data_IF_389736137985
#
_entry.id   IF_389736137985
#
_cell.length_a   1.000
_cell.length_b   1.000
_cell.length_c   1.000
_cell.angle_alpha   90.00
_cell.angle_beta   90.00
_cell.angle_gamma   90.00
#
_symmetry.space_group_name_H-M   'P 1'
#
loop_
_entity.id
_entity.type
_entity.pdbx_description
1 polymer ?
#
# COMPACT_ATOMS: atom_id res chain seq x y z
N UNK A 1 -11.72 -14.38 17.53
CA UNK A 1 -10.33 -13.81 16.98
C UNK A 1 -9.89 -14.96 15.77
N UNK A 2 -10.48 -15.16 15.26
CA UNK A 2 -9.95 -16.08 13.76
C UNK A 2 -9.29 -14.97 12.98
N UNK A 3 -8.26 -14.50 12.99
CA UNK A 3 -7.34 -13.77 11.94
C UNK A 3 -6.47 -15.01 11.75
N UNK A 4 -6.70 -15.78 10.39
CA UNK A 4 -6.06 -17.33 10.39
C UNK A 4 -4.07 -16.85 10.22
N UNK A 5 -3.74 -18.22 11.27
CA UNK A 5 -2.29 -18.24 11.21
C UNK A 5 -1.91 -18.20 9.36
N UNK A 6 -2.62 -18.47 8.84
CA UNK A 6 -2.40 -18.38 7.30
C UNK A 6 -2.16 -16.93 6.57
N UNK A 7 -2.86 -15.37 6.95
CA UNK A 7 -2.63 -14.46 6.70
C UNK A 7 -1.49 -13.95 6.25
N UNK A 8 -0.13 -13.94 7.19
CA UNK A 8 0.67 -14.11 6.72
C UNK A 8 1.55 -14.74 5.49
N UNK A 9 1.17 -15.57 6.14
CA UNK A 9 1.97 -17.07 5.27
C UNK A 9 1.20 -16.81 3.62
N UNK A 10 -0.13 -16.36 3.31
CA UNK A 10 -0.60 -16.32 2.17
C UNK A 10 -0.09 -15.29 1.41
N UNK A 11 -0.52 -13.86 2.86
CA UNK A 11 -0.11 -12.91 1.59
C UNK A 11 1.74 -12.68 1.44
N UNK A 12 2.43 -13.09 2.13
CA UNK A 12 3.84 -13.48 1.69
C UNK A 12 3.76 -13.63 0.67
N UNK A 13 3.12 -15.30 0.44
CA UNK A 13 3.24 -16.22 -0.97
C UNK A 13 2.49 -15.32 -1.97
N UNK A 14 1.60 -14.80 -1.85
CA UNK A 14 0.86 -13.79 -3.16
C UNK A 14 2.13 -12.84 -3.60
N UNK A 15 2.87 -12.03 -2.69
CA UNK A 15 4.00 -10.62 -2.83
C UNK A 15 5.39 -11.95 -3.49
N UNK A 16 5.49 -12.63 -3.14
CA UNK A 16 6.57 -13.52 -3.76
C UNK A 16 6.18 -13.68 -5.09
N UNK A 17 5.18 -14.52 -5.55
CA UNK A 17 4.02 -14.78 -6.81
C UNK A 17 4.20 -13.65 -7.09
N UNK A 18 3.87 -12.56 -6.99
CA UNK A 18 4.14 -11.52 -8.33
C UNK A 18 5.15 -10.92 -8.48
N UNK A 19 6.41 -11.25 -7.62
CA UNK A 19 7.65 -10.78 -7.36
C UNK A 19 8.33 -11.62 -8.69
N UNK A 20 8.07 -13.04 -8.69
CA UNK A 20 8.37 -13.94 -9.83
C UNK A 20 7.91 -14.08 -11.04
N UNK A 21 6.47 -13.96 -11.28
CA UNK A 21 5.86 -13.29 -12.21
C UNK A 21 5.89 -12.04 -13.24
N UNK A 22 6.02 -11.19 -12.38
CA UNK A 22 7.18 -9.67 -13.00
C UNK A 22 7.85 -9.30 -13.04
N UNK A 23 8.43 -10.40 -11.79
CA UNK A 23 10.19 -9.25 -11.92
C UNK A 23 10.29 -8.59 -10.80
N UNK A 24 11.61 -8.15 -10.63
CA UNK A 24 12.16 -7.52 -8.84
C UNK A 24 11.85 -6.36 -9.81
N UNK A 25 12.20 -6.20 -10.84
CA UNK A 25 11.67 -4.05 -10.88
C UNK A 25 10.13 -3.59 -10.87
N UNK A 26 9.21 -4.83 -10.48
CA UNK A 26 8.27 -4.42 -10.68
C UNK A 26 7.84 -3.37 -9.40
N UNK A 27 7.16 -2.47 -9.04
CA UNK A 27 6.62 -1.77 -8.18
C UNK A 27 5.41 -2.45 -7.30
N UNK A 28 5.68 -2.86 -6.38
CA UNK A 28 4.53 -3.07 -5.41
C UNK A 28 4.07 -2.62 -4.13
N UNK A 29 3.01 -1.95 -4.21
CA UNK A 29 2.70 -1.14 -3.01
C UNK A 29 1.29 -2.23 -2.23
N UNK A 30 1.65 -2.14 -1.37
CA UNK A 30 0.92 -2.81 0.11
C UNK A 30 0.09 -1.58 0.78
N UNK A 31 -1.60 -1.48 0.94
CA UNK A 31 -2.08 -0.27 1.28
C UNK A 31 -2.63 -1.08 2.85
N UNK A 32 -2.69 -0.37 3.76
CA UNK A 32 -3.37 -0.94 5.09
C UNK A 32 -4.78 0.04 5.40
N UNK A 33 -5.42 -0.42 6.27
CA UNK A 33 -6.90 0.87 6.19
C UNK A 33 -7.43 1.35 4.92
N UNK A 34 -8.46 1.96 5.58
CA UNK A 34 -8.54 2.91 6.52
C UNK A 34 -9.84 2.24 7.44
N UNK A 35 -10.32 1.26 7.01
CA UNK A 35 -11.43 0.59 7.96
C UNK A 35 -11.19 0.40 9.43
N UNK A 36 -9.76 -0.30 8.97
CA UNK A 36 -9.23 -0.99 10.09
C UNK A 36 -7.78 -1.11 10.37
N UNK A 37 -7.63 -1.08 11.46
CA UNK A 37 -5.27 -1.19 11.63
C UNK A 37 -5.24 -2.45 12.30
N UNK A 38 -6.06 -3.60 12.60
CA UNK A 38 -5.70 -4.71 13.11
C UNK A 38 -4.92 -5.37 11.76
N UNK A 39 -4.62 -5.16 11.31
CA UNK A 39 -4.14 -6.12 9.96
C UNK A 39 -2.43 -5.05 9.81
N UNK A 40 -2.55 -4.01 9.91
CA UNK A 40 -1.38 -3.41 9.78
C UNK A 40 -0.17 -3.48 9.94
N UNK A 41 0.39 -4.33 10.99
CA UNK A 41 1.56 -4.74 11.07
C UNK A 41 1.81 -6.22 10.66
N UNK A 42 0.69 -6.80 10.46
CA UNK A 42 1.05 -7.61 9.37
C UNK A 42 1.28 -7.76 8.09
N UNK A 43 0.55 -6.70 7.75
CA UNK A 43 1.19 -6.34 6.34
C UNK A 43 2.66 -5.33 6.26
N UNK A 44 2.99 -4.63 7.23
CA UNK A 44 4.50 -4.43 7.28
C UNK A 44 5.50 -5.44 7.50
N UNK A 45 4.80 -6.39 8.32
CA UNK A 45 5.61 -7.72 8.45
C UNK A 45 5.93 -8.07 7.36
N UNK A 46 4.85 -8.91 6.18
CA UNK A 46 4.80 -9.41 4.78
C UNK A 46 5.65 -8.17 3.49
N UNK A 47 6.21 -6.63 4.06
CA UNK A 47 6.82 -5.86 3.51
C UNK A 47 8.44 -6.24 3.55
N UNK A 48 8.57 -6.54 4.87
CA UNK A 48 9.82 -6.49 5.25
C UNK A 48 10.10 -8.15 5.09
N UNK A 49 9.58 -9.26 5.00
CA UNK A 49 10.16 -10.30 5.02
C UNK A 49 10.07 -10.75 3.06
N UNK A 50 9.26 -10.23 2.64
CA UNK A 50 9.67 -9.62 0.92
C UNK A 50 10.82 -8.85 0.62
N UNK A 51 11.11 -8.45 1.33
CA UNK A 51 12.48 -7.65 0.93
C UNK A 51 13.75 -8.33 1.35
N UNK A 52 13.64 -9.28 2.70
CA UNK A 52 14.57 -10.21 2.61
C UNK A 52 14.75 -11.53 1.66
N UNK A 53 13.21 -11.69 1.18
CA UNK A 53 13.16 -13.12 0.34
C UNK A 53 14.14 -12.86 -0.75
N UNK A 54 13.54 -11.70 -1.18
CA UNK A 54 13.92 -11.46 -3.05
C UNK A 54 14.51 -10.30 -3.03
N UNK A 55 16.09 -10.51 -2.98
CA UNK A 55 17.30 -9.53 -3.68
C UNK A 55 16.82 -8.35 -4.43
N UNK A 56 16.40 -7.17 -4.18
CA UNK A 56 16.30 -6.08 -4.94
C UNK A 56 14.59 -5.49 -5.20
N UNK A 57 14.53 -6.02 -4.56
CA UNK A 57 12.51 -6.44 -4.33
C UNK A 57 12.05 -5.15 -4.29
N UNK A 58 11.44 -4.21 -5.40
CA UNK A 58 10.74 -2.70 -5.01
C UNK A 58 9.11 -3.25 -4.45
N UNK A 59 9.16 -2.96 -2.94
CA UNK A 59 8.26 -3.13 -2.53
C UNK A 59 7.95 -1.84 -1.45
N UNK A 60 6.56 -1.43 -0.97
CA UNK A 60 6.09 -0.51 -0.39
C UNK A 60 5.04 -0.43 0.44
N UNK A 61 5.19 -0.11 1.32
CA UNK A 61 3.88 0.18 2.91
C UNK A 61 3.55 1.23 2.53
N UNK A 62 1.87 1.21 2.39
CA UNK A 62 1.53 2.57 2.60
C UNK A 62 0.35 2.61 3.47
N UNK A 63 0.50 3.53 4.63
CA UNK A 63 -0.32 3.83 5.46
C UNK A 63 -1.72 4.88 5.39
N UNK A 64 -3.16 3.87 4.97
CA UNK A 64 -3.96 4.76 5.33
C UNK A 64 -5.41 4.49 6.60
N UNK A 65 -4.27 3.74 7.76
CA UNK A 65 -5.18 3.89 9.03
C UNK A 65 -5.61 5.21 9.10
N UNK A 66 -5.34 6.46 8.94
CA UNK A 66 -5.68 7.60 9.40
C UNK A 66 -6.55 8.31 8.88
N UNK A 67 -7.18 7.98 7.24
CA UNK A 67 -8.41 8.63 7.01
C UNK A 67 -9.93 8.39 7.61
N UNK A 68 -9.88 7.97 7.97
CA UNK A 68 -11.43 7.40 8.88
C UNK A 68 -11.05 8.22 10.57
N UNK A 69 -10.52 9.01 9.91
CA UNK A 69 -10.77 10.56 11.55
C UNK A 69 -11.71 11.25 11.31
N UNK A 70 -12.76 11.67 10.57
CA UNK A 70 -13.70 12.49 10.68
C UNK A 70 -13.20 13.80 9.79
N UNK A 71 -11.70 13.81 9.42
CA UNK A 71 -11.19 14.89 8.87
C UNK A 71 -11.31 15.68 7.67
N UNK A 72 -11.76 14.06 6.65
CA UNK A 72 -11.60 14.37 5.45
C UNK A 72 -13.18 14.44 4.58
N UNK A 73 -13.95 13.29 5.42
CA UNK A 73 -15.50 13.52 5.01
C UNK A 73 -16.34 12.40 6.13
N UNK A 74 -17.60 12.38 6.17
CA UNK A 74 -18.44 11.63 6.68
C UNK A 74 -18.20 10.03 6.78
N UNK A 75 -18.63 8.95 7.31
CA UNK A 75 -18.45 7.56 7.30
C UNK A 75 -20.09 7.47 7.03
N UNK A 76 -19.73 6.10 6.14
CA UNK A 76 -21.41 5.63 6.32
C UNK A 76 -21.03 3.96 6.45
N UNK A 77 -21.50 2.99 7.60
CA UNK A 77 -21.64 1.84 7.59
C UNK A 77 -20.02 1.40 7.90
N UNK A 78 -18.97 2.43 8.80
CA UNK A 78 -17.54 2.36 8.45
C UNK A 78 -17.18 1.97 7.22
N UNK A 79 -17.94 2.70 6.29
CA UNK A 79 -16.91 2.82 4.74
C UNK A 79 -16.53 4.47 4.65
N UNK A 80 -15.57 4.49 3.98
CA UNK A 80 -15.19 5.82 3.62
C UNK A 80 -15.79 6.46 2.57
N UNK A 81 -16.29 7.24 2.56
CA UNK A 81 -16.97 8.81 2.08
C UNK A 81 -16.17 8.96 0.70
N UNK A 82 -16.77 9.46 -0.58
CA UNK A 82 -15.75 9.55 -1.78
C UNK A 82 -14.70 10.91 -1.48
N UNK A 83 -15.82 12.08 0.42
CA UNK A 83 -14.08 12.76 0.07
C UNK A 83 -12.83 12.13 0.67
N UNK A 84 -13.24 11.20 1.94
CA UNK A 84 -12.29 10.08 2.21
C UNK A 84 -11.29 9.72 1.55
N UNK A 85 -12.18 9.01 0.43
CA UNK A 85 -11.26 8.37 -0.72
C UNK A 85 -10.51 9.07 -2.02
N UNK A 86 -11.03 10.41 -2.07
CA UNK A 86 -9.98 11.27 -2.12
C UNK A 86 -9.06 11.87 -2.01
N UNK A 87 -9.05 11.80 -0.34
CA UNK A 87 -8.04 12.04 0.36
C UNK A 87 -6.90 10.99 0.26
N UNK A 88 -6.96 9.58 0.48
CA UNK A 88 -6.86 8.96 0.09
C UNK A 88 -6.21 8.47 -1.18
N UNK A 89 -6.55 8.88 -2.05
CA UNK A 89 -6.37 8.61 -3.66
C UNK A 89 -5.04 10.36 -3.78
N UNK A 90 -5.01 11.38 -3.14
CA UNK A 90 -4.12 11.89 -3.15
C UNK A 90 -2.51 11.86 -2.26
N UNK A 91 -2.74 10.83 -1.35
CA UNK A 91 -2.16 10.38 -0.74
C UNK A 91 -0.90 9.44 -1.50
N UNK A 92 -1.97 8.56 -1.54
CA UNK A 92 -1.56 7.23 -2.62
C UNK A 92 -1.12 7.32 -3.83
N UNK A 93 -1.02 8.69 -4.86
CA UNK A 93 -0.55 9.31 -6.09
C UNK A 93 0.55 9.75 -5.80
N UNK A 94 0.49 10.19 -4.27
CA UNK A 94 1.96 10.88 -4.45
C UNK A 94 2.84 10.10 -3.68
N UNK A 95 2.70 9.02 -3.26
CA UNK A 95 3.48 7.95 -2.47
C UNK A 95 4.07 7.41 -3.76
N UNK A 96 3.28 6.97 -4.82
CA UNK A 96 3.28 5.78 -6.29
C UNK A 96 4.16 7.23 -7.17
N UNK A 97 3.75 7.89 -6.91
CA UNK A 97 4.32 9.01 -7.94
C UNK A 97 6.13 9.53 -7.64
N UNK A 98 6.03 9.45 -6.41
CA UNK A 98 7.62 9.18 -5.60
C UNK A 98 8.42 8.15 -5.72
N UNK A 99 7.51 6.90 -5.61
CA UNK A 99 8.60 5.67 -6.00
C UNK A 99 8.64 4.97 -7.35
N UNK A 100 7.91 5.81 -8.31
CA UNK A 100 8.09 5.51 -9.78
C UNK A 100 8.52 6.93 -10.33
N UNK A 101 9.12 7.92 -9.90
CA UNK A 101 10.01 8.81 -10.75
C UNK A 101 9.13 9.65 -11.32
N UNK A 102 7.86 9.62 -11.22
CA UNK A 102 7.00 10.58 -12.00
C UNK A 102 6.49 11.76 -11.40
N UNK A 103 7.42 12.28 -9.90
CA UNK A 103 7.17 13.51 -9.49
C UNK A 103 8.01 14.51 -10.75
N UNK A 104 7.30 15.32 -11.31
CA UNK A 104 7.40 16.04 -13.07
C UNK A 104 7.90 17.19 -12.67
N UNK A 105 8.04 17.72 -11.42
CA UNK A 105 8.82 19.07 -10.40
C UNK A 105 10.49 19.45 -11.23
N UNK A 106 11.30 17.80 -11.95
CA UNK A 106 11.98 18.60 -13.15
C UNK A 106 11.18 19.84 -14.36
N UNK A 107 11.10 20.55 -14.92
CA UNK A 107 10.97 21.01 -15.99
C UNK A 107 11.95 20.77 -17.34
N UNK A 108 11.39 19.59 -17.79
CA UNK A 108 11.64 19.09 -19.13
C UNK A 108 10.84 17.80 -19.92
N UNK A 109 10.18 17.22 -19.05
CA UNK A 109 9.60 16.31 -19.93
C UNK A 109 7.70 16.34 -20.56
N UNK A 110 8.14 17.81 -21.98
CA UNK A 110 7.40 17.82 -22.72
C UNK A 110 8.06 17.90 -23.99
N UNK A 111 8.25 16.78 -24.85
CA UNK A 111 8.44 16.91 -25.76
C UNK A 111 7.74 15.57 -27.08
#
# INVERSE_FOLDING_TARGET
PWVLPSFNATYLALVLDAARTYGTATQLFLACGPMTSEHCDAVQWVVSQARASVRGLKIWYMDHAHFLNGTYGPTCFYHPSAQVHAAMAAAGAAQIGKAMGWDTSEPGARQ
#
